data_IF_768573543344
#
_entry.id   IF_768573543344
#
_cell.length_a   1.000
_cell.length_b   1.000
_cell.length_c   1.000
_cell.angle_alpha   90.00
_cell.angle_beta   90.00
_cell.angle_gamma   90.00
#
_symmetry.space_group_name_H-M   'P 1'
#
loop_
_entity.id
_entity.type
_entity.pdbx_description
1 polymer ?
#
# COMPACT_ATOMS: atom_id res chain seq x y z
N UNK A 1 3.88 41.53 17.78
CA UNK A 1 4.50 40.73 18.32
C UNK A 1 3.38 40.57 19.54
N UNK A 2 3.52 39.02 20.43
CA UNK A 2 2.81 38.21 20.88
C UNK A 2 3.86 37.71 21.92
N UNK A 3 2.99 38.24 23.28
CA UNK A 3 4.18 37.82 24.78
C UNK A 3 3.96 36.82 25.09
N UNK A 4 4.86 35.86 25.49
CA UNK A 4 5.49 34.72 26.24
C UNK A 4 3.83 34.35 27.03
N UNK A 5 2.39 32.84 26.55
CA UNK A 5 2.20 32.61 26.98
C UNK A 5 0.69 33.66 26.69
N UNK A 6 0.70 34.19 25.49
CA UNK A 6 -0.50 35.27 24.85
C UNK A 6 -0.99 34.42 23.92
N UNK A 7 -2.28 34.65 23.30
CA UNK A 7 -2.64 34.67 21.83
C UNK A 7 -3.03 36.03 21.26
N UNK A 8 -2.88 35.47 19.83
CA UNK A 8 -3.18 36.52 19.23
C UNK A 8 -4.52 36.04 17.72
N UNK A 9 -5.34 36.60 17.32
CA UNK A 9 -6.22 36.31 16.66
C UNK A 9 -5.02 37.03 15.27
N UNK A 10 -5.58 36.24 14.06
CA UNK A 10 -4.86 36.92 12.83
C UNK A 10 -5.96 36.54 11.68
N UNK A 11 -6.13 37.16 11.04
CA UNK A 11 -7.72 37.00 9.69
C UNK A 11 -6.71 36.81 8.63
N UNK A 12 -6.49 35.32 7.90
CA UNK A 12 -5.93 35.78 6.65
C UNK A 12 -7.15 35.59 5.42
N UNK A 13 -6.57 36.58 4.92
CA UNK A 13 -7.93 37.03 3.58
C UNK A 13 -7.64 35.36 2.39
N UNK A 14 -8.74 34.91 2.24
CA UNK A 14 -8.57 34.12 1.14
C UNK A 14 -9.63 34.20 -0.01
N UNK A 15 -9.21 35.40 -0.66
CA UNK A 15 -9.68 35.80 -1.92
C UNK A 15 -9.02 35.43 -3.47
N UNK A 16 -10.07 35.00 -4.35
CA UNK A 16 -9.91 35.05 -5.72
C UNK A 16 -9.53 33.32 -6.18
N UNK A 17 -9.84 32.55 -5.15
CA UNK A 17 -9.79 30.96 -5.32
C UNK A 17 -11.28 30.57 -6.25
N UNK A 18 -11.27 29.59 -7.45
CA UNK A 18 -12.12 29.22 -7.48
C UNK A 18 -11.94 27.47 -7.56
N UNK A 19 -13.18 27.03 -7.21
CA UNK A 19 -13.52 25.39 -6.81
C UNK A 19 -12.98 24.96 -8.46
N UNK A 20 -12.41 23.72 -8.42
CA UNK A 20 -12.02 23.09 -9.88
C UNK A 20 -11.53 21.79 -9.49
N UNK A 21 -12.35 20.89 -10.26
CA UNK A 21 -12.48 19.42 -9.92
C UNK A 21 -10.94 18.70 -9.92
N UNK A 22 -11.04 17.94 -8.89
CA UNK A 22 -9.78 17.35 -8.53
C UNK A 22 -8.40 17.99 -7.53
N UNK A 23 -9.31 18.86 -7.46
CA UNK A 23 -8.26 20.22 -7.12
C UNK A 23 -8.26 20.28 -5.27
N UNK A 24 -7.39 20.39 -4.52
CA UNK A 24 -7.46 20.53 -2.86
C UNK A 24 -6.77 22.09 -2.84
N UNK A 25 -6.86 22.86 -1.80
CA UNK A 25 -6.52 24.30 -1.69
C UNK A 25 -5.98 23.79 -0.30
N UNK A 26 -5.35 24.39 0.46
CA UNK A 26 -4.49 24.12 1.75
C UNK A 26 -3.85 25.37 1.86
N UNK A 27 -3.77 26.08 3.06
CA UNK A 27 -2.95 27.19 3.76
C UNK A 27 -2.02 26.64 4.72
N UNK A 28 -1.14 26.62 4.29
CA UNK A 28 0.16 26.31 5.13
C UNK A 28 0.82 27.78 6.07
N UNK A 29 1.11 27.49 7.39
CA UNK A 29 1.84 28.37 8.17
C UNK A 29 3.30 28.12 8.83
N UNK A 30 4.09 28.66 8.58
CA UNK A 30 5.87 28.60 8.59
C UNK A 30 6.24 29.43 9.79
N UNK A 31 6.30 29.27 11.26
CA UNK A 31 6.88 30.31 11.98
C UNK A 31 8.57 30.35 12.15
N UNK A 32 9.16 31.08 11.90
CA UNK A 32 10.70 30.93 11.99
C UNK A 32 11.14 32.12 12.29
N UNK A 33 12.23 31.64 12.72
CA UNK A 33 13.59 32.58 13.98
C UNK A 33 13.63 33.98 12.95
N UNK A 34 13.71 34.98 13.73
CA UNK A 34 13.81 36.42 13.32
C UNK A 34 15.21 36.44 13.56
N UNK A 35 15.72 36.30 14.40
CA UNK A 35 17.51 36.41 15.29
C UNK A 35 18.09 34.94 15.48
N UNK A 36 19.54 35.04 14.72
CA UNK A 36 20.35 33.93 15.68
C UNK A 36 20.60 33.31 16.98
N UNK A 37 20.32 32.26 17.16
CA UNK A 37 20.76 31.94 18.66
C UNK A 37 21.82 30.81 18.27
N UNK A 38 22.42 30.30 19.44
CA UNK A 38 23.63 29.11 19.06
C UNK A 38 22.59 27.99 19.03
N UNK A 39 23.48 27.63 17.84
CA UNK A 39 23.09 26.48 16.44
C UNK A 39 21.75 26.59 16.18
N UNK A 40 21.01 28.12 16.34
CA UNK A 40 19.75 27.86 15.66
C UNK A 40 19.86 29.32 14.51
N UNK A 41 19.93 29.03 13.34
CA UNK A 41 20.12 30.80 12.85
C UNK A 41 18.99 31.11 12.31
N UNK A 42 18.90 32.22 12.35
CA UNK A 42 18.25 33.24 11.24
C UNK A 42 16.88 32.85 10.25
N UNK A 43 15.33 32.47 10.41
CA UNK A 43 15.22 31.71 9.50
C UNK A 43 14.92 30.34 9.53
N UNK A 44 15.15 29.89 10.98
CA UNK A 44 15.06 28.25 10.98
C UNK A 44 13.68 27.89 11.28
N UNK A 45 13.09 27.01 11.07
CA UNK A 45 11.90 26.92 11.50
C UNK A 45 11.24 26.19 12.35
N UNK A 46 10.69 26.76 13.42
CA UNK A 46 10.78 26.56 14.55
C UNK A 46 9.34 25.57 14.62
N UNK A 47 7.87 26.06 14.00
CA UNK A 47 6.89 25.12 13.88
C UNK A 47 6.10 25.76 12.33
N UNK A 48 5.14 24.66 11.70
CA UNK A 48 4.35 24.97 10.82
C UNK A 48 3.14 23.75 11.17
N UNK A 49 1.89 24.23 10.43
CA UNK A 49 0.87 23.83 10.46
C UNK A 49 -0.03 23.84 8.82
N UNK A 50 -0.89 23.35 8.61
CA UNK A 50 -1.52 23.08 7.20
C UNK A 50 -2.95 22.90 7.45
N UNK A 51 -3.77 23.52 7.04
CA UNK A 51 -5.01 23.31 7.03
C UNK A 51 -5.78 23.04 5.90
N UNK A 52 -6.71 22.59 5.64
CA UNK A 52 -7.42 22.23 3.76
C UNK A 52 -8.77 23.05 4.19
N UNK A 53 -8.72 24.05 3.07
CA UNK A 53 -9.45 24.41 2.98
C UNK A 53 -10.98 24.40 2.26
N UNK A 54 -12.30 24.89 2.30
CA UNK A 54 -13.64 24.07 2.50
C UNK A 54 -13.88 24.56 0.52
N UNK A 55 -12.65 24.39 0.04
CA UNK A 55 -13.03 24.83 -1.82
C UNK A 55 -12.91 23.52 -1.99
N UNK A 56 -14.28 23.21 -3.10
CA UNK A 56 -14.29 22.08 -3.49
C UNK A 56 -15.50 22.29 -4.98
N UNK A 57 -14.81 21.43 -6.06
CA UNK A 57 -15.60 20.92 -7.08
C UNK A 57 -15.73 19.63 -7.51
N UNK A 58 -17.34 19.19 -8.02
CA UNK A 58 -17.25 17.57 -8.15
C UNK A 58 -16.58 17.75 -9.33
N UNK A 59 -15.87 16.21 -9.28
CA UNK A 59 -15.26 15.63 -10.61
C UNK A 59 -16.19 15.14 -11.73
N UNK A 60 -15.77 15.58 -12.59
CA UNK A 60 -16.76 15.71 -14.32
C UNK A 60 -16.75 13.39 -13.99
N UNK A 61 -17.55 13.18 -14.93
CA UNK A 61 -17.56 11.72 -14.90
C UNK A 61 -16.81 12.05 -16.15
N UNK A 62 -16.08 10.66 -16.43
CA UNK A 62 -15.17 10.94 -17.76
C UNK A 62 -16.34 9.66 -18.93
N UNK A 63 -16.17 10.58 -20.04
CA UNK A 63 -16.71 9.92 -20.99
C UNK A 63 -15.81 8.93 -21.55
N UNK A 64 -16.28 7.68 -21.90
CA UNK A 64 -15.50 6.36 -22.41
C UNK A 64 -15.63 6.29 -23.79
N UNK A 65 -14.58 6.48 -24.48
CA UNK A 65 -14.34 6.18 -25.67
C UNK A 65 -13.26 5.12 -26.48
N UNK A 66 -13.34 4.37 -27.59
CA UNK A 66 -12.63 3.70 -27.47
C UNK A 66 -13.22 2.51 -28.78
N UNK A 67 -12.49 1.46 -29.17
CA UNK A 67 -13.17 0.48 -29.76
C UNK A 67 -13.74 -0.34 -29.31
N UNK A 68 -14.51 -1.58 -29.16
CA UNK A 68 -15.53 -2.11 -28.66
C UNK A 68 -14.61 -3.47 -28.43
N UNK A 69 -14.99 -3.72 -26.76
CA UNK A 69 -14.05 -4.83 -26.00
C UNK A 69 -14.92 -6.42 -26.33
N UNK A 70 -13.86 -7.15 -26.76
CA UNK A 70 -14.16 -8.46 -26.84
C UNK A 70 -13.94 -9.39 -25.58
N UNK A 71 -14.77 -10.41 -25.04
CA UNK A 71 -14.72 -11.28 -24.15
C UNK A 71 -14.03 -12.71 -24.60
N UNK A 72 -13.10 -13.52 -24.02
CA UNK A 72 -12.61 -14.50 -24.36
C UNK A 72 -12.30 -15.52 -23.18
N UNK A 73 -12.57 -16.59 -23.18
CA UNK A 73 -12.21 -17.89 -22.58
C UNK A 73 -11.61 -18.71 -22.82
N UNK A 74 -10.10 -18.77 -22.52
CA UNK A 74 -8.98 -19.88 -23.22
C UNK A 74 -8.54 -20.77 -21.85
N UNK A 75 -8.92 -21.81 -21.44
CA UNK A 75 -8.33 -22.38 -20.64
C UNK A 75 -8.70 -21.90 -19.06
N UNK A 76 -7.72 -21.64 -18.28
CA UNK A 76 -7.70 -20.69 -17.27
C UNK A 76 -8.10 -19.21 -17.42
N UNK A 77 -7.87 -19.17 -18.55
CA UNK A 77 -7.14 -17.62 -18.63
C UNK A 77 -8.95 -16.61 -19.53
N UNK A 78 -9.32 -15.37 -18.17
CA UNK A 78 -10.59 -14.76 -18.60
C UNK A 78 -9.63 -13.61 -19.25
N UNK A 79 -9.93 -12.88 -20.92
CA UNK A 79 -9.55 -12.18 -21.61
C UNK A 79 -10.48 -11.78 -22.32
N UNK A 80 -9.92 -9.92 -22.06
CA UNK A 80 -10.81 -9.06 -22.00
C UNK A 80 -9.80 -8.24 -23.04
N UNK A 81 -10.19 -7.60 -24.52
CA UNK A 81 -9.38 -7.22 -25.74
C UNK A 81 -10.13 -6.60 -26.99
N UNK A 82 -9.34 -5.55 -27.32
CA UNK A 82 -9.54 -4.40 -28.32
C UNK A 82 -8.09 -4.40 -29.20
N UNK A 83 -8.54 -3.59 -30.24
CA UNK A 83 -7.01 -3.00 -30.87
C UNK A 83 -6.13 -2.34 -30.25
N UNK A 84 -6.80 -1.88 -29.05
CA UNK A 84 -5.80 -0.70 -28.20
C UNK A 84 -5.36 -1.35 -26.56
N UNK A 85 -6.73 -2.92 -26.37
CA UNK A 85 -6.42 -3.49 -24.70
C UNK A 85 -6.22 -4.70 -24.98
N UNK A 86 -5.36 -5.38 -23.91
CA UNK A 86 -5.58 -6.62 -23.60
C UNK A 86 -5.13 -7.03 -22.59
N UNK A 87 -6.35 -7.45 -21.46
CA UNK A 87 -6.15 -7.69 -20.16
C UNK A 87 -6.71 -9.07 -19.83
N UNK A 88 -5.54 -10.21 -19.17
CA UNK A 88 -5.62 -11.22 -19.00
C UNK A 88 -5.34 -11.43 -17.32
N UNK A 89 -6.34 -12.23 -16.92
CA UNK A 89 -6.95 -12.79 -15.42
C UNK A 89 -6.64 -14.25 -15.55
N UNK A 90 -5.41 -15.32 -14.86
CA UNK A 90 -5.92 -15.97 -15.00
C UNK A 90 -6.23 -16.88 -13.45
N UNK A 91 -7.28 -17.76 -13.85
CA UNK A 91 -7.58 -18.42 -12.58
C UNK A 91 -6.71 -19.11 -11.89
N UNK A 92 -5.99 -19.91 -12.18
CA UNK A 92 -5.16 -20.75 -11.87
C UNK A 92 -4.47 -19.68 -10.59
N UNK A 93 -3.74 -19.16 -11.32
CA UNK A 93 -2.75 -17.97 -10.12
C UNK A 93 -3.46 -16.82 -9.47
N UNK A 94 -4.66 -16.55 -9.55
CA UNK A 94 -5.82 -15.63 -9.17
C UNK A 94 -5.08 -14.35 -9.75
N UNK A 95 -3.90 -13.99 -10.44
CA UNK A 95 -3.91 -13.05 -10.93
C UNK A 95 -4.17 -12.07 -12.37
N UNK A 96 -3.93 -11.29 -12.32
CA UNK A 96 -3.94 -10.09 -13.93
C UNK A 96 -2.53 -10.91 -14.34
N UNK A 97 -2.83 -11.60 -15.18
CA UNK A 97 -1.28 -12.14 -15.94
C UNK A 97 -0.88 -11.19 -16.73
N UNK A 98 -1.48 -9.74 -17.68
CA UNK A 98 -1.27 -9.22 -18.74
C UNK A 98 -2.28 -8.07 -18.51
N UNK A 99 -1.98 -6.52 -18.31
CA UNK A 99 -2.38 -5.39 -18.63
C UNK A 99 -1.60 -4.28 -19.76
N UNK A 100 -1.86 -4.57 -21.15
CA UNK A 100 -1.47 -4.13 -22.10
C UNK A 100 -2.70 -3.19 -23.02
N UNK A 101 -1.63 -1.32 -23.46
CA UNK A 101 -2.97 -0.82 -23.52
C UNK A 101 -1.79 -0.27 -24.71
N UNK A 102 -2.07 -0.12 -25.54
CA UNK A 102 -1.41 0.71 -26.57
C UNK A 102 -0.14 -0.03 -27.24
N UNK A 103 0.11 -1.52 -27.05
CA UNK A 103 1.14 -1.91 -27.06
C UNK A 103 1.95 -1.75 -25.47
N UNK A 104 1.97 -1.40 -24.79
CA UNK A 104 2.49 -1.10 -23.76
C UNK A 104 2.29 -2.22 -22.71
N UNK A 105 3.20 -3.26 -22.18
CA UNK A 105 3.11 -4.14 -20.80
C UNK A 105 3.01 -3.54 -19.28
N UNK A 106 2.40 -3.34 -19.04
CA UNK A 106 2.30 -2.58 -17.05
C UNK A 106 2.69 -3.67 -16.32
N UNK A 107 2.08 -5.05 -16.62
CA UNK A 107 2.48 -5.65 -15.57
C UNK A 107 3.67 -6.44 -15.45
N UNK A 108 4.88 -6.65 -14.93
CA UNK A 108 6.01 -7.25 -14.81
C UNK A 108 6.04 -8.91 -14.80
N UNK A 109 6.28 -9.66 -15.82
CA UNK A 109 6.53 -11.15 -15.63
C UNK A 109 4.98 -11.26 -14.80
N UNK A 110 3.52 -11.20 -15.50
CA UNK A 110 2.50 -11.33 -14.81
C UNK A 110 2.28 -11.61 -13.36
N UNK A 111 2.72 -10.29 -12.54
CA UNK A 111 2.39 -10.31 -11.54
C UNK A 111 1.85 -8.82 -11.04
N UNK A 112 0.67 -9.24 -11.80
CA UNK A 112 -0.39 -8.14 -11.56
C UNK A 112 -0.93 -7.86 -10.24
N UNK A 113 -2.14 -7.81 -10.33
CA UNK A 113 -2.91 -7.18 -8.92
C UNK A 113 -3.26 -8.58 -8.27
N UNK A 114 -3.01 -8.44 -6.37
CA UNK A 114 -3.23 -9.71 -6.17
C UNK A 114 -3.49 -9.36 -4.45
N UNK A 115 -4.45 -9.72 -3.67
CA UNK A 115 -5.33 -9.24 -2.45
C UNK A 115 -3.17 -9.25 -1.83
N UNK A 116 -3.52 -8.36 -0.66
CA UNK A 116 -2.24 -7.95 0.18
C UNK A 116 -2.97 -7.27 1.82
N UNK A 117 -2.77 -8.21 2.58
CA UNK A 117 -2.96 -8.59 4.02
C UNK A 117 -1.66 -8.37 5.13
N UNK A 118 -0.43 -8.13 4.05
CA UNK A 118 0.71 -8.03 5.29
C UNK A 118 1.81 -6.95 4.88
N UNK A 119 2.38 -6.67 5.99
CA UNK A 119 3.39 -6.22 6.30
C UNK A 119 4.68 -6.29 5.97
N UNK A 120 5.84 -6.12 6.35
CA UNK A 120 7.23 -6.85 7.03
C UNK A 120 7.35 -6.47 8.26
N UNK A 121 7.58 -6.88 8.93
CA UNK A 121 7.23 -6.49 10.48
C UNK A 121 8.56 -5.16 10.81
N UNK A 122 8.11 -4.59 11.94
CA UNK A 122 9.07 -3.90 12.39
C UNK A 122 9.30 -4.35 13.90
N UNK A 123 11.20 -3.69 14.36
CA UNK A 123 11.11 -4.18 15.68
C UNK A 123 9.82 -4.34 16.19
N UNK A 124 9.08 -3.33 16.64
CA UNK A 124 8.10 -3.54 17.46
C UNK A 124 6.91 -4.49 17.08
N UNK A 125 6.82 -5.00 16.29
CA UNK A 125 5.77 -6.02 15.16
C UNK A 125 6.75 -7.18 16.17
N UNK A 126 8.01 -7.31 16.18
CA UNK A 126 8.86 -8.43 16.65
C UNK A 126 8.46 -8.80 17.74
N UNK A 127 8.77 -7.40 18.58
CA UNK A 127 8.35 -7.61 19.95
C UNK A 127 7.06 -7.49 20.90
N UNK A 128 6.39 -7.18 20.11
CA UNK A 128 4.70 -7.77 20.39
C UNK A 128 4.31 -9.19 19.49
N UNK A 129 5.11 -9.75 19.20
CA UNK A 129 5.06 -10.79 18.59
C UNK A 129 3.98 -11.18 17.28
N UNK A 130 3.36 -9.65 16.54
CA UNK A 130 2.90 -9.64 15.25
C UNK A 130 3.06 -10.87 14.62
N UNK A 131 4.57 -10.83 13.38
CA UNK A 131 4.43 -12.09 13.05
C UNK A 131 4.27 -13.68 13.41
N UNK A 132 4.01 -13.95 14.89
CA UNK A 132 2.51 -14.86 15.26
C UNK A 132 1.96 -14.99 15.45
N UNK A 133 1.28 -13.87 16.26
CA UNK A 133 0.09 -13.85 15.96
C UNK A 133 -0.96 -13.39 15.35
N UNK A 134 -0.55 -12.54 14.17
CA UNK A 134 -0.89 -12.09 13.06
C UNK A 134 -0.50 -12.96 11.48
N UNK A 135 -0.02 -14.22 11.68
CA UNK A 135 0.58 -15.32 10.48
C UNK A 135 -0.56 -15.74 9.37
N UNK A 136 -1.66 -15.29 9.95
CA UNK A 136 -2.60 -15.82 9.12
C UNK A 136 -2.69 -14.75 7.81
N UNK A 137 -2.92 -13.69 7.83
CA UNK A 137 -2.71 -12.41 7.07
C UNK A 137 -1.54 -12.29 6.20
N UNK A 138 -0.72 -12.69 6.98
CA UNK A 138 0.53 -13.20 6.02
C UNK A 138 0.53 -14.44 4.80
N UNK A 139 -0.49 -15.44 5.50
CA UNK A 139 -0.59 -16.67 4.41
C UNK A 139 -2.20 -16.22 3.81
N UNK A 140 -2.74 -14.93 4.43
CA UNK A 140 -3.71 -14.47 3.46
C UNK A 140 -3.30 -14.09 2.44
N UNK A 141 -2.06 -13.50 2.17
CA UNK A 141 -1.37 -12.42 0.95
C UNK A 141 -1.02 -13.41 -0.27
N UNK A 142 -0.53 -14.91 0.36
CA UNK A 142 -0.28 -15.46 -0.51
C UNK A 142 -1.14 -16.78 -0.94
N UNK A 143 -1.78 -17.59 0.36
CA UNK A 143 -2.58 -18.56 -0.15
C UNK A 143 -3.72 -18.09 -0.39
N UNK A 144 -4.39 -17.04 -1.01
CA UNK A 144 -5.66 -17.22 -1.54
C UNK A 144 -6.28 -17.84 -2.55
N UNK A 145 -7.28 -18.25 -2.57
CA UNK A 145 -8.28 -19.03 -3.72
C UNK A 145 -9.23 -18.40 -4.14
N UNK A 146 -9.10 -18.99 -5.48
CA UNK A 146 -10.27 -18.09 -6.23
C UNK A 146 -11.59 -18.95 -6.02
N UNK A 147 -12.38 -18.95 -5.52
CA UNK A 147 -13.95 -19.13 -5.07
C UNK A 147 -14.77 -19.15 -6.98
N UNK A 148 -14.39 -17.69 -7.36
CA UNK A 148 -15.36 -17.20 -8.33
C UNK A 148 -14.73 -16.54 -9.46
N UNK A 149 -14.42 -16.49 -10.88
CA UNK A 149 -14.44 -15.35 -11.42
C UNK A 149 -15.20 -15.16 -12.55
N UNK A 150 -15.95 -14.38 -12.79
CA UNK A 150 -16.93 -13.86 -14.01
C UNK A 150 -16.64 -12.83 -14.64
N UNK A 151 -17.05 -12.72 -16.10
CA UNK A 151 -16.98 -11.58 -16.55
C UNK A 151 -18.44 -11.45 -17.10
N UNK A 152 -18.36 -10.12 -17.24
CA UNK A 152 -20.19 -9.27 -17.46
C UNK A 152 -19.60 -8.52 -18.48
N UNK A 153 -20.29 -8.37 -20.30
CA UNK A 153 -20.25 -7.29 -20.79
C UNK A 153 -21.25 -6.06 -20.53
N UNK A 154 -20.98 -4.93 -20.60
CA UNK A 154 -21.87 -3.63 -20.22
C UNK A 154 -21.78 -2.91 -21.32
N UNK A 155 -22.40 -2.24 -21.75
CA UNK A 155 -22.41 -1.08 -22.39
C UNK A 155 -21.25 -0.50 -23.10
N UNK A 156 -20.11 -0.05 -22.43
CA UNK A 156 -18.83 0.49 -22.58
C UNK A 156 -18.13 0.03 -21.62
N UNK A 157 -17.63 -1.20 -20.98
CA UNK A 157 -16.90 -1.74 -20.32
C UNK A 157 -17.35 -3.11 -20.48
N UNK A 158 -16.26 -4.09 -20.05
CA UNK A 158 -16.34 -5.58 -19.32
C UNK A 158 -16.03 -5.22 -17.72
N UNK A 159 -17.28 -5.79 -17.01
CA UNK A 159 -16.30 -6.28 -15.27
C UNK A 159 -16.19 -7.36 -15.56
N UNK A 160 -14.99 -7.57 -14.42
CA UNK A 160 -14.44 -8.84 -14.35
C UNK A 160 -14.49 -9.10 -12.62
N UNK A 161 -15.36 -9.57 -12.07
CA UNK A 161 -15.67 -10.20 -10.68
C UNK A 161 -14.78 -11.56 -10.38
N UNK A 162 -13.91 -11.23 -9.34
CA UNK A 162 -13.16 -12.43 -8.80
C UNK A 162 -13.02 -12.09 -7.21
N UNK A 163 -14.02 -13.77 -6.70
CA UNK A 163 -13.72 -13.87 -5.07
C UNK A 163 -12.96 -14.49 -4.70
N UNK A 164 -12.04 -14.02 -4.17
CA UNK A 164 -10.66 -14.78 -3.40
C UNK A 164 -11.43 -15.21 -1.90
N UNK A 165 -11.29 -16.30 -1.26
CA UNK A 165 -11.27 -17.03 -0.14
C UNK A 165 -10.01 -17.24 0.54
N UNK A 166 -9.22 -16.11 1.35
CA UNK A 166 -7.90 -15.99 2.35
C UNK A 166 -8.35 -17.07 2.90
N UNK A 167 -6.90 -17.04 3.44
CA UNK A 167 -6.37 -18.04 4.16
C UNK A 167 -7.13 -17.99 6.12
N UNK A 168 -7.29 -16.54 6.05
CA UNK A 168 -8.01 -15.93 7.53
C UNK A 168 -10.02 -16.28 7.25
N UNK A 169 -9.89 -16.87 6.60
CA UNK A 169 -11.21 -17.39 5.78
C UNK A 169 -12.44 -16.43 5.76
N UNK A 170 -11.92 -15.08 5.64
CA UNK A 170 -12.59 -13.77 4.94
C UNK A 170 -12.86 -14.00 3.22
N UNK A 171 -13.64 -13.24 2.99
CA UNK A 171 -14.33 -13.29 1.39
C UNK A 171 -13.42 -12.04 0.55
N UNK A 172 -12.86 -11.74 -0.06
CA UNK A 172 -12.47 -10.54 -0.56
C UNK A 172 -12.50 -10.33 -2.21
N UNK A 173 -13.48 -10.04 -2.27
CA UNK A 173 -13.79 -9.82 -3.65
C UNK A 173 -13.25 -8.27 -4.74
N UNK A 174 -12.71 -8.58 -5.82
CA UNK A 174 -12.00 -7.39 -6.23
C UNK A 174 -13.21 -7.50 -7.81
N UNK A 175 -13.48 -6.35 -7.99
CA UNK A 175 -14.09 -5.79 -9.47
C UNK A 175 -12.86 -4.80 -10.18
N UNK A 176 -13.03 -5.25 -11.32
CA UNK A 176 -12.21 -4.82 -12.59
C UNK A 176 -13.18 -4.36 -13.39
N UNK A 177 -13.12 -3.08 -13.96
CA UNK A 177 -14.31 -2.45 -14.57
C UNK A 177 -13.09 -1.75 -15.48
N UNK A 178 -13.17 -2.66 -16.63
CA UNK A 178 -12.08 -2.52 -18.17
C UNK A 178 -13.13 -1.69 -19.20
N UNK A 179 -12.13 -0.76 -19.62
CA UNK A 179 -12.97 0.36 -20.19
C UNK A 179 -12.03 0.02 -21.90
N UNK A 180 -12.57 0.32 -23.45
CA UNK A 180 -12.33 0.21 -23.97
C UNK A 180 -10.95 1.32 -24.44
N UNK A 181 -10.65 2.12 -23.73
CA UNK A 181 -9.46 3.46 -23.90
C UNK A 181 -8.44 2.90 -22.91
N UNK A 182 -8.21 1.54 -22.41
CA UNK A 182 -6.84 0.67 -21.09
C UNK A 182 -7.70 1.40 -19.69
N UNK A 183 -7.94 2.13 -19.44
CA UNK A 183 -8.62 2.73 -17.85
C UNK A 183 -9.13 1.22 -17.49
N UNK A 184 -8.78 0.76 -16.16
CA UNK A 184 -9.61 0.16 -15.71
C UNK A 184 -9.81 0.66 -14.28
N UNK A 185 -11.14 0.46 -13.91
CA UNK A 185 -11.32 0.36 -12.27
C UNK A 185 -11.04 -0.38 -11.92
N UNK A 186 -10.77 -0.26 -10.23
CA UNK A 186 -10.39 -1.46 -9.68
C UNK A 186 -11.00 -0.93 -8.43
N UNK A 187 -12.40 -2.01 -7.82
CA UNK A 187 -13.06 -1.90 -6.49
C UNK A 187 -12.71 -3.06 -5.77
N UNK A 188 -12.66 -2.85 -4.43
CA UNK A 188 -12.29 -3.83 -3.70
C UNK A 188 -13.01 -3.68 -2.49
N UNK A 189 -13.66 -5.24 -2.23
CA UNK A 189 -14.32 -5.37 -1.01
C UNK A 189 -14.22 -7.00 -0.11
N UNK A 190 -13.36 -6.34 0.91
CA UNK A 190 -12.89 -7.08 1.97
C UNK A 190 -14.83 -7.33 3.13
N UNK A 191 -15.16 -8.99 3.22
CA UNK A 191 -15.83 -9.05 3.91
C UNK A 191 -15.44 -9.94 5.19
N UNK A 192 -16.03 -9.31 6.38
CA UNK A 192 -15.74 -10.29 7.50
C UNK A 192 -16.22 -11.09 7.98
N UNK A 193 -15.90 -11.99 8.66
CA UNK A 193 -16.48 -13.43 8.99
C UNK A 193 -17.19 -12.60 10.17
N UNK A 194 -18.66 -13.95 10.44
CA UNK A 194 -19.55 -13.52 11.71
C UNK A 194 -19.16 -13.66 12.57
N UNK A 195 -18.14 -14.50 12.66
CA UNK A 195 -17.79 -14.73 14.31
C UNK A 195 -16.99 -13.60 14.85
N UNK A 196 -18.15 -13.29 15.69
CA UNK A 196 -17.60 -12.32 16.86
C UNK A 196 -16.42 -13.08 18.03
N UNK A 197 -15.18 -12.52 18.01
CA UNK A 197 -14.42 -13.20 19.12
C UNK A 197 -15.21 -13.13 20.63
N UNK A 198 -15.03 -14.14 21.63
CA UNK A 198 -15.64 -14.18 22.80
C UNK A 198 -14.65 -13.31 23.70
N UNK A 199 -15.37 -13.05 24.66
CA UNK A 199 -14.47 -12.29 25.92
C UNK A 199 -13.45 -13.17 26.11
N UNK A 200 -13.31 -14.70 26.46
CA UNK A 200 -12.16 -15.20 26.60
C UNK A 200 -11.19 -14.86 25.08
N UNK A 201 -11.15 -15.01 23.89
CA UNK A 201 -10.67 -15.11 22.97
C UNK A 201 -10.05 -13.30 22.93
N UNK A 202 -10.91 -12.24 23.53
CA UNK A 202 -10.28 -11.21 23.57
C UNK A 202 -8.88 -11.23 24.83
N UNK A 203 -9.33 -11.67 25.92
CA UNK A 203 -8.41 -11.39 26.71
C UNK A 203 -7.06 -12.62 26.32
N UNK A 204 -7.25 -13.76 25.76
CA UNK A 204 -6.10 -14.99 25.56
C UNK A 204 -5.49 -13.36 24.31
N UNK A 205 -5.81 -13.04 23.62
CA UNK A 205 -5.44 -12.10 22.53
C UNK A 205 -4.72 -10.50 22.87
N UNK A 206 -5.06 -10.39 24.04
CA UNK A 206 -4.92 -9.57 25.08
C UNK A 206 -3.25 -9.98 25.57
N UNK A 207 -3.38 -10.70 26.51
CA UNK A 207 -2.56 -11.87 26.93
C UNK A 207 -1.56 -11.89 25.89
N UNK A 208 -1.65 -12.36 25.00
CA UNK A 208 -0.37 -12.55 23.72
C UNK A 208 0.89 -11.54 23.54
N UNK A 209 -0.13 -9.92 23.50
CA UNK A 209 0.76 -9.35 23.06
C UNK A 209 1.78 -8.80 24.32
N UNK A 210 1.51 -9.37 25.74
CA UNK A 210 2.93 -9.14 26.37
C UNK A 210 3.53 -11.02 26.33
N UNK A 211 4.81 -10.76 26.10
CA UNK A 211 5.69 -11.67 25.70
C UNK A 211 5.31 -13.43 25.59
N UNK A 212 4.49 -13.69 25.97
CA UNK A 212 4.17 -15.06 26.55
C UNK A 212 4.02 -15.48 24.66
N UNK A 213 4.43 -16.66 24.25
CA UNK A 213 4.32 -17.96 23.13
C UNK A 213 2.74 -17.99 23.15
N UNK A 214 1.69 -17.63 23.21
CA UNK A 214 0.58 -18.22 22.73
C UNK A 214 0.14 -19.30 22.16
N UNK A 215 -0.76 -19.69 22.41
CA UNK A 215 -1.55 -21.05 21.97
C UNK A 215 -2.12 -20.78 20.41
N UNK A 216 -2.51 -22.24 19.61
CA UNK A 216 -3.12 -21.43 18.57
C UNK A 216 -4.58 -21.07 18.94
N UNK A 217 -5.05 -21.49 19.71
CA UNK A 217 -6.45 -20.29 20.11
C UNK A 217 -6.61 -19.20 20.28
N UNK A 218 -5.63 -18.57 21.17
CA UNK A 218 -5.04 -17.31 21.02
C UNK A 218 -4.47 -16.58 19.95
N UNK A 219 -3.73 -17.12 18.63
CA UNK A 219 -3.69 -16.68 17.50
C UNK A 219 -4.20 -16.59 16.67
N UNK A 220 -5.61 -17.62 16.59
CA UNK A 220 -6.81 -17.60 16.23
C UNK A 220 -7.67 -15.98 16.64
N UNK A 221 -7.73 -16.26 17.83
CA UNK A 221 -8.02 -14.79 18.45
C UNK A 221 -7.85 -13.78 17.92
N UNK A 222 -6.54 -13.47 18.01
CA UNK A 222 -5.90 -12.55 17.28
C UNK A 222 -6.10 -12.07 16.27
N UNK A 223 -6.13 -12.78 14.96
CA UNK A 223 -6.11 -12.86 13.42
C UNK A 223 -7.55 -11.95 13.48
N UNK A 224 -8.79 -12.37 14.60
CA UNK A 224 -10.14 -12.34 14.36
C UNK A 224 -10.00 -10.45 14.89
N UNK A 225 -9.54 -9.89 15.86
CA UNK A 225 -9.46 -8.75 15.62
C UNK A 225 -8.74 -7.96 14.92
N UNK A 226 -8.07 -8.15 14.63
CA UNK A 226 -6.74 -6.86 13.91
C UNK A 226 -6.42 -7.44 12.16
N UNK A 227 -6.33 -6.56 11.31
CA UNK A 227 -5.48 -6.84 9.87
C UNK A 227 -4.31 -5.93 10.43
N UNK A 228 -3.41 -6.29 9.36
CA UNK A 228 -2.04 -5.58 9.67
C UNK A 228 -2.28 -4.76 8.27
N UNK A 229 -2.60 -5.01 7.39
CA UNK A 229 -3.07 -4.39 6.04
C UNK A 229 -4.38 -4.63 5.11
N UNK A 230 -5.12 -4.06 4.64
CA UNK A 230 -5.80 -4.30 3.68
C UNK A 230 -5.88 -3.74 2.00
N UNK A 231 -5.13 -4.12 0.93
CA UNK A 231 -5.04 -3.65 -0.08
C UNK A 231 -4.56 -4.76 -1.15
N UNK A 232 -4.08 -4.50 -2.03
CA UNK A 232 -3.29 -5.35 -3.01
C UNK A 232 -2.40 -4.86 -3.17
N UNK A 233 -1.13 -5.73 -3.85
CA UNK A 233 0.26 -5.18 -4.68
C UNK A 233 0.14 -6.00 -6.18
N UNK A 234 0.87 -5.27 -6.83
CA UNK A 234 1.54 -5.39 -8.43
C UNK A 234 2.92 -5.25 -8.77
N UNK A 235 3.53 -5.68 -9.73
CA UNK A 235 4.98 -5.31 -9.97
C UNK A 235 5.09 -4.41 -11.41
N UNK A 236 5.38 -3.81 -11.82
CA UNK A 236 5.69 -3.05 -13.03
C UNK A 236 6.98 -3.06 -12.67
N UNK A 237 7.55 -3.29 -14.41
CA UNK A 237 8.76 -3.03 -14.84
C UNK A 237 10.10 -2.10 -14.27
N UNK A 238 11.47 -2.23 -13.86
CA UNK A 238 11.85 -1.05 -12.99
C UNK A 238 12.28 0.14 -13.85
N UNK A 239 11.81 0.20 -14.64
CA UNK A 239 11.90 1.09 -15.44
C UNK A 239 10.76 2.30 -15.00
N UNK A 240 9.77 2.05 -14.82
CA UNK A 240 8.62 2.60 -14.17
C UNK A 240 9.17 3.01 -12.55
N UNK A 241 10.33 3.27 -12.56
CA UNK A 241 10.96 4.13 -11.20
C UNK A 241 10.63 5.55 -10.89
N UNK A 242 10.40 6.37 -12.20
CA UNK A 242 9.69 7.83 -11.32
C UNK A 242 8.27 7.96 -10.80
N UNK A 243 8.27 8.43 -9.82
CA UNK A 243 7.20 8.18 -9.00
C UNK A 243 6.40 10.06 -8.62
N UNK A 244 5.72 10.62 -9.03
CA UNK A 244 4.95 11.28 -8.56
C UNK A 244 3.80 10.90 -7.66
N UNK A 245 3.39 11.92 -6.68
CA UNK A 245 2.09 11.53 -5.75
C UNK A 245 1.29 12.64 -5.40
N UNK A 246 -0.08 12.86 -4.92
CA UNK A 246 -0.73 13.79 -3.97
C UNK A 246 -0.48 13.22 -3.07
N UNK A 247 -0.10 13.54 -2.08
CA UNK A 247 -0.23 12.52 -1.03
C UNK A 247 0.41 13.71 0.60
N UNK A 248 0.66 13.19 1.46
CA UNK A 248 1.26 13.16 2.53
C UNK A 248 2.96 12.71 2.35
N UNK A 249 3.42 14.21 2.73
CA UNK A 249 5.38 13.53 2.25
C UNK A 249 6.19 14.40 2.96
N UNK A 250 7.21 15.05 2.05
CA UNK A 250 8.15 13.84 0.95
C UNK A 250 8.50 12.72 2.25
N UNK A 251 8.60 12.86 2.97
CA UNK A 251 8.98 11.04 3.70
C UNK A 251 7.95 10.23 4.00
N UNK A 252 8.08 9.34 4.77
CA UNK A 252 7.68 8.09 4.73
C UNK A 252 6.54 8.50 6.11
N UNK A 253 5.41 8.39 6.15
CA UNK A 253 4.81 8.37 7.01
C UNK A 253 3.37 7.02 7.12
N UNK A 254 2.63 7.10 8.57
CA UNK A 254 1.75 5.74 8.67
C UNK A 254 0.60 6.80 9.44
N UNK A 255 -0.34 5.66 9.70
CA UNK A 255 -1.42 6.57 10.49
C UNK A 255 -1.02 6.93 11.48
N UNK A 256 -0.41 6.40 12.47
CA UNK A 256 -0.50 6.72 13.92
C UNK A 256 1.31 7.56 13.92
N UNK A 257 1.49 8.04 12.29
CA UNK A 257 3.14 9.18 12.25
C UNK A 257 2.85 9.36 11.02
N UNK A 258 2.08 10.81 11.17
CA UNK A 258 2.12 11.17 9.63
C UNK A 258 1.89 12.98 9.61
N UNK A 259 1.94 13.04 11.06
CA UNK A 259 1.49 14.63 11.56
C UNK A 259 2.60 15.61 10.95
N UNK A 260 3.61 15.00 10.94
CA UNK A 260 4.88 15.87 11.23
C UNK A 260 5.04 16.15 9.39
N UNK A 261 4.14 15.29 8.57
CA UNK A 261 4.22 15.31 7.31
C UNK A 261 2.78 16.67 6.47
N UNK A 262 3.21 17.02 5.65
CA UNK A 262 2.44 17.82 4.54
C UNK A 262 1.33 17.03 3.79
N UNK A 263 0.16 17.63 3.13
CA UNK A 263 -0.45 17.34 1.80
C UNK A 263 0.05 18.23 1.13
N UNK A 264 0.93 17.43 0.15
CA UNK A 264 1.01 17.79 -1.20
C UNK A 264 1.51 17.38 -2.50
N UNK A 265 2.16 17.92 -3.46
CA UNK A 265 2.06 17.27 -4.85
C UNK A 265 3.97 16.83 -4.69
N UNK A 266 4.35 15.50 -4.24
CA UNK A 266 5.70 15.64 -4.60
C UNK A 266 6.34 14.36 -5.45
N UNK A 267 7.33 14.77 -5.72
CA UNK A 267 8.24 13.90 -6.95
C UNK A 267 9.32 12.87 -6.57
N UNK A 268 9.51 12.00 -6.31
CA UNK A 268 10.35 10.77 -6.37
C UNK A 268 10.86 10.08 -7.11
N UNK A 269 11.78 9.36 -6.90
CA UNK A 269 11.86 7.64 -7.28
C UNK A 269 11.38 6.32 -6.93
N UNK A 270 11.45 5.78 -7.16
CA UNK A 270 11.02 4.33 -6.33
C UNK A 270 12.52 3.56 -4.96
N UNK A 271 13.59 4.09 -6.08
CA UNK A 271 14.80 4.14 -5.28
C UNK A 271 15.43 4.61 -3.75
N UNK A 272 14.24 5.80 -3.93
CA UNK A 272 14.51 7.15 -3.54
C UNK A 272 13.71 6.90 -1.92
N UNK A 273 12.79 6.07 -2.28
CA UNK A 273 11.38 5.88 -1.36
C UNK A 273 12.01 4.79 -0.56
N UNK A 274 13.00 4.01 -0.75
CA UNK A 274 13.48 2.97 0.27
C UNK A 274 14.12 3.89 1.39
N UNK A 275 13.32 3.43 2.33
CA UNK A 275 14.18 3.90 3.52
C UNK A 275 15.18 2.66 4.42
N UNK A 276 16.34 2.87 4.54
CA UNK A 276 17.23 1.94 4.49
C UNK A 276 17.48 2.09 6.22
N UNK A 277 16.31 1.36 6.65
CA UNK A 277 16.49 1.17 8.54
C UNK A 277 17.71 0.20 8.45
N UNK A 278 18.18 -0.07 9.94
CA UNK A 278 19.36 -0.69 10.38
C UNK A 278 19.07 -2.69 9.69
N UNK A 279 18.04 -2.74 10.76
CA UNK A 279 17.09 -3.94 10.30
C UNK A 279 16.23 -3.19 9.15
N UNK A 280 16.16 -4.89 8.08
CA UNK A 280 14.99 -4.30 6.90
C UNK A 280 13.42 -4.84 7.56
N UNK A 281 12.86 -3.83 7.13
CA UNK A 281 11.20 -3.97 7.35
C UNK A 281 10.20 -2.94 6.89
N UNK A 282 9.36 -3.03 7.07
CA UNK A 282 8.20 -2.15 6.68
C UNK A 282 9.13 -0.57 6.45
N UNK A 283 8.73 0.04 4.85
CA UNK A 283 9.25 1.36 4.95
C UNK A 283 8.61 1.80 3.43
N UNK A 284 8.62 3.15 2.94
CA UNK A 284 8.32 3.87 2.33
C UNK A 284 6.79 4.02 2.01
N UNK A 285 6.19 4.08 3.19
CA UNK A 285 4.77 4.14 2.88
C UNK A 285 4.05 5.42 2.82
N UNK A 286 2.78 5.82 2.58
CA UNK A 286 2.51 7.22 2.25
C UNK A 286 1.07 7.30 2.21
N UNK A 287 0.61 8.10 3.41
CA UNK A 287 -0.52 7.78 3.65
C UNK A 287 -1.04 9.40 3.39
N UNK A 288 -2.96 9.23 3.31
CA UNK A 288 -3.75 10.34 2.71
C UNK A 288 -3.43 10.80 1.00
N UNK A 289 -3.26 9.53 0.39
CA UNK A 289 -2.81 9.83 -1.08
C UNK A 289 -4.27 10.04 -2.02
N UNK A 290 -3.98 10.65 -2.61
CA UNK A 290 -5.22 10.95 -3.90
C UNK A 290 -5.15 10.36 -4.92
N UNK A 291 -3.82 10.33 -5.61
CA UNK A 291 -3.34 9.71 -6.76
C UNK A 291 -1.79 9.81 -6.96
N UNK A 292 -1.76 8.68 -7.67
CA UNK A 292 0.08 8.51 -7.95
C UNK A 292 0.61 8.01 -9.17
N UNK A 293 1.48 8.45 -9.78
CA UNK A 293 1.76 8.53 -11.18
C UNK A 293 2.70 8.13 -10.55
N UNK A 294 3.08 6.60 -12.13
CA UNK A 294 4.45 5.78 -12.02
C UNK A 294 4.85 5.92 -13.56
N UNK A 295 6.44 6.12 -14.24
CA UNK A 295 6.29 6.42 -15.16
C UNK A 295 8.12 6.06 -15.50
N UNK A 296 8.44 5.63 -16.36
CA UNK A 296 9.70 5.43 -17.23
C UNK A 296 10.55 7.03 -17.52
N UNK A 297 11.48 7.47 -17.87
CA UNK A 297 12.45 9.07 -18.13
C UNK A 297 11.81 9.15 -19.72
N UNK A 298 11.63 7.94 -20.45
CA UNK A 298 10.70 8.02 -22.01
C UNK A 298 9.82 7.16 -21.87
N UNK A 299 8.35 7.73 -22.04
CA UNK A 299 7.37 6.47 -22.72
C UNK A 299 6.01 6.59 -21.69
N UNK A 300 5.11 5.84 -22.12
CA UNK A 300 3.51 5.87 -21.32
C UNK A 300 4.14 5.45 -19.64
N UNK A 301 3.38 6.08 -18.85
CA UNK A 301 3.19 6.03 -17.56
C UNK A 301 1.61 5.47 -17.34
N UNK A 302 1.64 5.02 -15.96
CA UNK A 302 0.65 4.97 -15.12
C UNK A 302 0.02 5.20 -14.24
N UNK A 303 -1.18 6.09 -14.02
CA UNK A 303 -1.61 6.62 -13.10
C UNK A 303 -2.74 6.34 -12.06
N UNK A 304 -2.67 6.21 -11.41
CA UNK A 304 -3.77 5.55 -9.59
C UNK A 304 -4.21 6.47 -9.19
N UNK A 305 -6.13 6.83 -9.39
CA UNK A 305 -6.86 7.84 -9.49
C UNK A 305 -7.49 6.93 -8.49
N UNK A 306 -7.50 7.62 -6.49
CA UNK A 306 -7.88 6.85 -5.66
C UNK A 306 -9.40 7.60 -5.53
N UNK A 307 -10.18 6.78 -4.92
CA UNK A 307 -11.61 6.66 -5.10
C UNK A 307 -11.97 7.91 -3.68
N UNK A 308 -10.72 7.55 -2.59
CA UNK A 308 -11.14 7.84 -1.05
C UNK A 308 -9.11 7.62 -1.19
N UNK A 309 -9.20 8.73 0.37
CA UNK A 309 -7.71 8.51 0.49
C UNK A 309 -7.20 7.26 0.72
N UNK A 310 -6.33 6.83 0.41
CA UNK A 310 -5.63 5.48 0.44
C UNK A 310 -4.11 5.49 0.61
N UNK A 311 -3.26 4.80 1.53
CA UNK A 311 -2.28 4.70 1.33
C UNK A 311 -0.88 3.93 0.41
N UNK A 312 0.06 4.20 0.02
CA UNK A 312 0.80 3.46 -0.67
C UNK A 312 2.63 3.09 -0.62
N UNK A 313 3.13 2.38 -1.22
CA UNK A 313 4.63 2.31 -1.49
C UNK A 313 4.58 2.03 -3.10
N UNK A 314 5.98 2.05 -3.23
CA UNK A 314 6.31 1.76 -4.10
C UNK A 314 7.57 1.60 -4.30
N UNK A 315 8.47 0.79 -4.13
CA UNK A 315 9.86 0.35 -4.06
C UNK A 315 10.47 -0.52 -5.29
N UNK A 316 11.89 -0.76 -5.28
CA UNK A 316 12.60 -1.74 -5.76
C UNK A 316 12.68 -2.89 -5.42
N UNK A 317 12.17 -2.94 -4.49
CA UNK A 317 12.11 -4.26 -3.54
C UNK A 317 10.45 -4.90 -3.21
N UNK A 318 10.50 -6.05 -3.05
CA UNK A 318 9.24 -6.83 -2.54
C UNK A 318 9.28 -6.69 -0.66
N UNK A 319 8.00 -7.11 -0.49
CA UNK A 319 7.55 -7.40 0.59
C UNK A 319 8.57 -8.15 1.72
N UNK A 320 8.72 -9.26 0.53
CA UNK A 320 9.92 -10.65 1.06
C UNK A 320 11.24 -9.94 1.23
N UNK A 321 11.22 -9.45 0.63
CA UNK A 321 12.73 -8.49 0.98
C UNK A 321 13.02 -8.20 2.24
N UNK A 322 12.35 -7.41 2.96
CA UNK A 322 12.38 -7.21 4.49
C UNK A 322 11.95 -7.80 5.83
N UNK A 323 10.68 -8.86 5.04
CA UNK A 323 10.63 -9.75 5.88
C UNK A 323 11.33 -11.20 6.26
N UNK A 324 12.42 -11.25 6.98
CA UNK A 324 13.11 -11.93 7.22
C UNK A 324 12.78 -13.20 7.87
N UNK A 325 11.65 -13.22 8.14
CA UNK A 325 11.23 -14.74 9.08
C UNK A 325 11.07 -15.93 8.28
N UNK A 326 10.70 -15.66 6.38
CA UNK A 326 10.47 -16.33 5.80
C UNK A 326 10.77 -18.09 5.90
N UNK A 327 11.92 -18.20 6.51
CA UNK A 327 12.35 -19.94 6.27
C UNK A 327 13.21 -20.36 7.20
N UNK A 328 13.91 -19.69 8.39
CA UNK A 328 14.93 -19.92 9.22
C UNK A 328 14.77 -19.50 10.86
N UNK A 329 15.27 -20.51 12.01
CA UNK A 329 15.06 -20.15 12.86
C UNK A 329 15.89 -18.75 13.06
N UNK A 330 15.64 -17.96 14.06
CA UNK A 330 16.20 -16.68 14.34
C UNK A 330 17.45 -16.72 15.10
N UNK A 331 18.24 -15.44 14.48
CA UNK A 331 19.58 -15.86 13.75
C UNK A 331 20.16 -16.43 15.32
N UNK A 332 19.66 -16.28 16.37
CA UNK A 332 20.15 -16.50 17.87
C UNK A 332 20.32 -18.26 17.88
N UNK A 333 19.53 -18.76 16.94
CA UNK A 333 19.74 -20.48 16.86
C UNK A 333 21.19 -20.77 16.05
N UNK A 334 20.76 -19.52 15.33
CA UNK A 334 22.41 -20.09 14.03
C UNK A 334 23.23 -20.46 15.02
N UNK A 335 23.52 -19.29 16.13
CA UNK A 335 25.11 -19.43 17.10
C UNK A 335 25.60 -20.95 17.96
N UNK A 336 24.23 -22.29 17.85
CA UNK A 336 24.12 -23.01 17.79
C UNK A 336 24.51 -24.48 16.96
N UNK A 337 24.68 -23.96 15.58
CA UNK A 337 24.89 -25.02 14.30
C UNK A 337 26.31 -24.71 13.96
N UNK A 338 27.54 -25.75 13.95
CA UNK A 338 28.53 -25.15 13.55
C UNK A 338 28.37 -24.93 11.70
N UNK A 339 29.64 -24.66 11.37
CA UNK A 339 29.59 -24.63 9.74
C UNK A 339 29.39 -25.47 9.21
N UNK A 340 29.68 -26.70 9.68
CA UNK A 340 29.56 -27.83 8.68
C UNK A 340 28.34 -28.46 9.12
N UNK A 341 27.81 -27.99 10.08
CA UNK A 341 26.03 -28.30 10.37
C UNK A 341 24.71 -27.84 9.30
N UNK A 342 25.16 -26.20 9.12
CA UNK A 342 25.13 -25.16 8.17
C UNK A 342 25.03 -25.72 6.69
N UNK A 343 26.17 -25.91 6.60
CA UNK A 343 27.03 -26.78 5.10
C UNK A 343 26.06 -27.86 4.79
N UNK A 344 25.76 -28.56 5.98
CA UNK A 344 25.13 -30.58 5.51
C UNK A 344 23.76 -30.09 5.42
N UNK A 345 22.99 -29.02 5.65
CA UNK A 345 21.58 -29.24 5.79
C UNK A 345 21.21 -28.75 4.06
N UNK A 346 20.76 -29.31 3.79
CA UNK A 346 20.44 -28.87 2.24
C UNK A 346 20.70 -27.77 1.27
N UNK A 347 21.84 -27.79 0.31
CA UNK A 347 22.48 -26.70 -0.20
C UNK A 347 21.77 -25.95 -0.66
N UNK A 348 20.67 -26.31 -1.00
CA UNK A 348 19.35 -24.94 -0.93
C UNK A 348 18.59 -24.13 -0.03
N UNK A 349 19.15 -25.00 1.48
CA UNK A 349 18.05 -24.10 2.75
C UNK A 349 19.38 -23.14 2.76
N UNK A 350 21.26 -23.76 2.74
CA UNK A 350 22.05 -23.14 3.00
C UNK A 350 21.99 -22.05 2.02
N UNK A 351 21.74 -22.02 0.74
CA UNK A 351 21.59 -21.01 -0.57
C UNK A 351 20.40 -19.90 0.15
N UNK A 352 19.19 -20.86 0.28
CA UNK A 352 18.49 -19.61 0.93
C UNK A 352 18.95 -18.98 2.06
N UNK A 353 19.60 -19.21 3.27
CA UNK A 353 19.68 -18.61 3.77
C UNK A 353 21.11 -17.10 3.62
N UNK A 354 21.75 -17.60 3.02
CA UNK A 354 22.72 -16.67 2.53
C UNK A 354 22.51 -15.81 1.60
N UNK A 355 21.31 -15.46 1.20
CA UNK A 355 20.18 -15.37 0.48
C UNK A 355 19.18 -14.06 1.27
N UNK A 356 18.86 -14.37 2.52
CA UNK A 356 18.44 -13.54 3.34
C UNK A 356 18.85 -12.05 4.05
N UNK A 357 18.20 -10.53 3.29
CA UNK A 357 18.63 -9.69 3.81
C UNK A 357 18.06 -9.39 5.06
N UNK A 358 19.07 -9.68 6.04
CA UNK A 358 19.16 -9.47 7.56
C UNK A 358 19.81 -7.88 7.89
N UNK A 359 20.68 -7.14 7.03
CA UNK A 359 21.09 -5.97 7.51
C UNK A 359 20.70 -5.22 6.45
N UNK A 360 21.03 -3.90 6.25
CA UNK A 360 20.58 -2.78 5.52
C UNK A 360 21.20 -3.27 3.74
N UNK A 361 22.69 -3.15 4.30
CA UNK A 361 23.61 -3.72 3.06
C UNK A 361 23.29 -4.94 2.36
N UNK A 362 22.26 -5.97 2.82
CA UNK A 362 21.54 -6.83 2.23
C UNK A 362 20.70 -6.64 1.15
N UNK A 363 20.42 -5.59 1.09
CA UNK A 363 19.08 -5.25 -0.01
C UNK A 363 19.74 -4.67 -1.09
N UNK A 364 19.08 -5.19 -2.27
CA UNK A 364 19.61 -4.63 -3.56
C UNK A 364 18.18 -4.62 -4.18
N UNK A 365 18.06 -3.54 -5.25
CA UNK A 365 16.91 -3.49 -5.96
C UNK A 365 16.83 -4.77 -6.89
N UNK A 366 15.58 -4.58 -7.38
CA UNK A 366 15.04 -5.74 -8.21
C UNK A 366 15.55 -4.96 -9.28
N UNK A 367 14.87 -5.93 -10.25
CA UNK A 367 14.29 -5.21 -11.87
C UNK A 367 12.98 -5.07 -11.98
N UNK A 368 12.23 -4.86 -10.51
CA UNK A 368 10.59 -4.43 -11.08
C UNK A 368 10.98 -3.31 -10.31
N UNK A 369 9.61 -2.41 -9.68
CA UNK A 369 9.14 -1.95 -8.97
C UNK A 369 7.31 -2.60 -8.19
N UNK A 370 7.59 -3.08 -7.31
CA UNK A 370 6.62 -3.42 -6.51
C UNK A 370 5.56 -2.37 -5.72
N UNK A 371 4.12 -2.15 -6.40
CA UNK A 371 3.39 -1.37 -6.28
C UNK A 371 2.85 -1.43 -4.86
N UNK A 372 2.53 -0.89 -4.00
CA UNK A 372 1.56 -1.81 -2.99
C UNK A 372 0.83 -0.32 -2.62
N UNK A 373 -0.89 -0.80 -2.93
CA UNK A 373 -1.71 0.23 -3.05
C UNK A 373 -3.12 -0.26 -1.61
N UNK A 374 -3.26 0.36 -0.54
CA UNK A 374 -3.89 0.66 0.51
C UNK A 374 -4.65 1.24 0.45
N UNK A 375 -6.09 0.25 1.37
CA UNK A 375 -7.49 1.01 1.79
C UNK A 375 -6.69 1.72 3.11
N UNK A 376 -5.94 1.08 3.85
CA UNK A 376 -5.30 1.01 5.46
C UNK A 376 -4.52 0.17 5.42
N UNK A 377 -3.15 1.18 6.39
CA UNK A 377 -1.98 -0.08 6.85
C UNK A 377 -1.85 0.38 8.47
N UNK A 378 -2.41 -0.54 9.17
CA UNK A 378 -2.06 -0.06 10.96
C UNK A 378 -0.91 0.37 10.98
N UNK A 379 -1.42 1.30 12.34
CA UNK A 379 -0.40 1.94 12.79
C UNK A 379 1.58 0.85 13.12
N UNK A 380 2.49 1.41 13.05
CA UNK A 380 3.91 1.24 13.20
C UNK A 380 4.27 1.13 14.86
N UNK A 381 3.03 1.83 15.81
CA UNK A 381 3.58 2.36 17.24
C UNK A 381 4.96 2.43 17.05
N UNK A 382 5.70 2.45 18.26
CA UNK A 382 7.20 3.10 18.68
C UNK A 382 7.55 3.90 19.89
N UNK A 383 6.24 3.88 20.78
CA UNK A 383 6.67 5.10 21.59
C UNK A 383 7.47 4.33 22.99
N UNK A 384 7.88 2.63 22.39
CA UNK A 384 8.85 2.15 23.53
C UNK A 384 9.56 1.43 22.47
N UNK A 385 10.53 0.94 23.18
CA UNK A 385 11.35 -0.26 22.15
C UNK A 385 11.19 -1.73 22.60
N UNK A 386 10.19 -2.06 23.44
CA UNK A 386 9.79 -3.27 23.98
C UNK A 386 8.55 -4.04 23.19
N UNK A 387 8.34 -3.49 22.38
CA UNK A 387 6.98 -3.96 21.16
C UNK A 387 5.71 -3.41 21.78
N UNK A 388 5.78 -2.27 21.47
CA UNK A 388 4.15 -1.34 21.79
C UNK A 388 3.27 -1.65 20.64
N UNK A 389 2.55 -1.80 20.64
CA UNK A 389 1.24 -2.04 19.72
C UNK A 389 0.88 -0.63 19.34
N UNK A 390 0.03 -0.22 18.13
CA UNK A 390 -0.23 0.97 17.92
C UNK A 390 -1.97 0.76 18.74
N UNK A 391 -1.75 2.37 19.16
CA UNK A 391 -2.86 2.69 19.65
C UNK A 391 -4.44 1.85 19.16
N UNK A 392 -5.29 1.44 19.43
CA UNK A 392 -6.69 1.18 18.96
C UNK A 392 -7.46 1.48 17.69
N UNK A 393 -7.12 3.18 17.52
CA UNK A 393 -7.49 4.04 16.52
C UNK A 393 -7.10 3.51 15.86
N UNK A 394 -5.70 3.35 16.09
CA UNK A 394 -4.78 3.00 14.57
C UNK A 394 -4.31 1.62 14.13
N UNK A 395 -5.67 0.96 14.78
CA UNK A 395 -5.54 -0.62 14.45
C UNK A 395 -6.67 -0.73 13.46
N UNK A 396 -6.67 -1.92 12.14
CA UNK A 396 -7.71 -2.24 11.68
C UNK A 396 -8.40 -2.87 12.22
N UNK A 397 -9.78 -2.98 12.40
CA UNK A 397 -10.28 -4.22 13.04
C UNK A 397 -10.80 -5.32 11.91
N UNK A 398 -10.83 -6.62 11.97
CA UNK A 398 -11.38 -7.42 11.49
C UNK A 398 -12.84 -8.52 11.30
N UNK A 399 -13.51 -7.73 12.00
CA UNK A 399 -14.82 -7.86 12.31
C UNK A 399 -15.68 -6.42 11.64
N UNK A 400 -15.35 -5.93 10.25
CA UNK A 400 -15.94 -4.89 9.91
C UNK A 400 -15.61 -5.31 8.39
N UNK A 401 -16.98 -4.75 7.66
CA UNK A 401 -16.70 -4.84 5.86
C UNK A 401 -16.04 -4.30 5.37
N UNK A 402 -15.23 -3.78 4.70
CA UNK A 402 -14.25 -2.87 3.89
C UNK A 402 -14.91 -2.50 2.78
N UNK A 403 -14.57 -1.41 1.96
CA UNK A 403 -14.77 -1.17 0.67
C UNK A 403 -14.11 -0.09 -0.04
N UNK A 404 -13.29 -0.29 -1.43
CA UNK A 404 -12.66 0.68 -1.61
C UNK A 404 -12.14 0.44 -2.85
N UNK A 405 -11.51 1.93 -3.74
CA UNK A 405 -11.32 1.64 -5.21
C UNK A 405 -9.83 2.43 -5.33
N UNK A 406 -9.82 2.61 -6.19
CA UNK A 406 -9.06 3.44 -7.75
C UNK A 406 -9.19 2.95 -8.40
N UNK A 407 -8.83 4.00 -9.66
CA UNK A 407 -9.03 3.28 -11.18
C UNK A 407 -7.51 3.42 -11.44
N UNK A 408 -6.90 2.63 -12.61
CA UNK A 408 -5.42 2.77 -13.14
C UNK A 408 -5.67 3.33 -14.83
N UNK A 409 -5.28 4.47 -14.66
CA UNK A 409 -5.30 5.83 -15.74
C UNK A 409 -3.97 5.44 -16.93
N UNK A 410 -4.41 4.25 -18.00
CA UNK A 410 -2.48 4.79 -18.86
C UNK A 410 -2.50 6.55 -19.08
N UNK A 411 -1.27 6.62 -19.06
CA UNK A 411 -1.11 7.82 -19.49
C UNK A 411 0.59 8.13 -20.31
N UNK A 412 0.44 9.32 -21.49
CA UNK A 412 1.83 9.43 -22.16
C UNK A 412 2.54 10.17 -21.26
N UNK A 413 2.90 10.51 -20.25
CA UNK A 413 3.00 11.64 -19.27
C UNK A 413 3.03 11.45 -17.60
N UNK A 414 3.37 11.37 -16.61
CA UNK A 414 3.38 11.52 -15.53
C UNK A 414 2.54 13.10 -15.14
N UNK A 415 3.07 13.89 -16.16
CA UNK A 415 2.23 15.35 -16.05
C UNK A 415 0.90 15.28 -16.26
N UNK A 416 0.15 14.37 -16.96
CA UNK A 416 -0.90 13.97 -16.92
C UNK A 416 -1.88 13.66 -15.85
N UNK A 417 -0.87 13.47 -14.48
CA UNK A 417 -1.60 12.54 -13.49
C UNK A 417 -2.82 13.68 -13.01
N UNK A 418 -2.53 15.10 -12.70
CA UNK A 418 -3.71 16.16 -12.65
C UNK A 418 -4.54 15.90 -12.96
N UNK A 419 -4.73 16.24 -14.68
CA UNK A 419 -5.89 16.28 -15.28
C UNK A 419 -6.72 14.70 -15.46
N UNK A 420 -5.75 13.69 -15.25
CA UNK A 420 -6.57 11.83 -14.72
C UNK A 420 -7.68 12.65 -13.57
N UNK A 421 -7.14 12.89 -12.31
CA UNK A 421 -7.25 13.15 -11.47
C UNK A 421 -8.78 14.17 -11.48
N UNK A 422 -9.09 15.02 -12.40
CA UNK A 422 -10.46 15.43 -12.44
C UNK A 422 -11.63 15.31 -12.44
N UNK A 423 -11.10 13.46 -13.02
CA UNK A 423 -12.77 13.17 -13.56
C UNK A 423 -13.35 11.35 -12.50
N UNK A 424 -14.41 11.50 -12.41
CA UNK A 424 -15.01 10.58 -12.17
C UNK A 424 -14.96 8.82 -13.12
N UNK A 425 -14.40 8.05 -12.61
CA UNK A 425 -14.28 7.03 -13.43
C UNK A 425 -15.42 5.53 -13.13
N UNK A 426 -15.98 6.23 -12.01
CA UNK A 426 -17.25 5.01 -11.67
C UNK A 426 -18.02 4.61 -12.74
#
# INVERSE_FOLDING_TARGET
DIAPQASKEFTVPVNGLKAQPGTEYFVNFSVTTTEPEPLIPTGYEIAYDQFQLPIQAEKSIYKVNGPALKTTIQGDELIVSSSKVNFVFNKNSGLVTSYKVDGTEYFKDGFGIQPNFWRAPNDNDYGNSTPKRLQVWKQSSKNFRITDATMTAEDKAVSLNVTYLLAAGNLYVVTYKIYPNGIVNVNAKFTSTDMQPTETEVSEATRMATFTPGSDAARKAASKLEVPRIGVRFRLPAQMNNVQYFGRGPEENYIDRNHGTLVGVYKTTADQMYFNYVRPQENGHHTDTRWIALSPNKGNGLVLVADSLIGFNALRNSIEDFDSEEALPHPYQWNNFSPEEVANHDENAARNVLRRMHHVNDITPRDFVEVCVDMKQQGVGGYDSWGARPEPFHQIPANRDYQWGFTLVPVRSANQANEAAKYDYR
#
